data_IF_253607521511
#
_entry.id   IF_253607521511
#
_cell.length_a   1.000
_cell.length_b   1.000
_cell.length_c   1.000
_cell.angle_alpha   90.00
_cell.angle_beta   90.00
_cell.angle_gamma   90.00
#
_symmetry.space_group_name_H-M   'P 1'
#
loop_
_entity.id
_entity.type
_entity.pdbx_description
1 polymer ?
#
# COMPACT_ATOMS: atom_id res chain seq x y z
N UNK A 1 143.25 -14.71 43.97
CA UNK A 1 142.61 -15.27 45.42
C UNK A 1 141.08 -14.47 45.88
N UNK A 2 140.64 -14.78 46.82
CA UNK A 2 139.56 -15.96 46.00
C UNK A 2 138.20 -16.11 46.81
N UNK A 3 137.30 -16.93 46.34
CA UNK A 3 136.13 -17.69 47.09
C UNK A 3 134.94 -16.83 47.10
N UNK A 4 133.95 -17.12 46.40
CA UNK A 4 132.90 -18.13 46.58
C UNK A 4 132.10 -18.32 47.90
N UNK A 5 130.81 -18.57 47.81
CA UNK A 5 129.67 -18.76 49.04
C UNK A 5 128.59 -17.67 48.73
N UNK A 6 127.75 -18.03 49.02
CA UNK A 6 126.58 -19.33 48.85
C UNK A 6 125.45 -19.21 48.33
N UNK A 7 125.05 -20.07 47.17
CA UNK A 7 123.77 -20.53 47.02
C UNK A 7 122.94 -20.91 48.34
N UNK A 8 121.64 -19.56 48.28
CA UNK A 8 120.13 -20.76 49.26
C UNK A 8 119.18 -20.21 48.53
N UNK A 9 118.55 -21.53 47.92
CA UNK A 9 117.29 -21.06 47.19
C UNK A 9 116.32 -20.67 48.30
N UNK A 10 115.24 -19.80 47.65
CA UNK A 10 113.86 -19.98 48.14
C UNK A 10 113.12 -18.99 47.88
N UNK A 11 112.01 -19.37 47.18
CA UNK A 11 110.81 -18.16 46.57
C UNK A 11 110.79 -18.28 45.24
N UNK A 12 111.27 -19.21 44.46
CA UNK A 12 110.41 -19.11 43.27
C UNK A 12 108.94 -19.25 43.76
N UNK A 13 107.77 -18.37 43.89
CA UNK A 13 106.50 -18.46 43.77
C UNK A 13 105.79 -17.34 44.82
N UNK A 14 105.24 -16.98 43.65
CA UNK A 14 104.15 -15.83 43.96
C UNK A 14 104.71 -14.17 42.90
N UNK A 15 103.52 -14.09 42.46
CA UNK A 15 102.52 -14.51 41.55
C UNK A 15 102.10 -13.55 40.61
N UNK A 16 101.94 -13.70 39.65
CA UNK A 16 101.25 -13.06 38.80
C UNK A 16 99.93 -12.28 39.04
N UNK A 17 99.85 -11.48 39.59
CA UNK A 17 98.77 -10.71 39.89
C UNK A 17 98.48 -9.12 39.36
N UNK A 18 97.83 -9.36 38.29
CA UNK A 18 97.59 -8.14 36.91
C UNK A 18 96.60 -7.67 37.96
N UNK A 19 96.35 -7.04 38.72
CA UNK A 19 95.27 -6.06 39.05
C UNK A 19 94.52 -4.84 37.78
N UNK A 20 94.13 -5.99 36.96
CA UNK A 20 93.48 -5.24 36.16
C UNK A 20 92.17 -4.66 36.96
N UNK A 21 92.00 -2.97 36.75
CA UNK A 21 90.58 -3.13 37.57
C UNK A 21 89.99 -3.42 36.27
N UNK A 22 88.65 -4.05 37.30
CA UNK A 22 87.68 -4.21 35.34
C UNK A 22 87.04 -3.29 35.28
N UNK A 23 87.12 -3.10 33.99
CA UNK A 23 86.64 -2.06 32.97
C UNK A 23 85.25 -2.55 32.66
N UNK A 24 84.63 -2.04 33.62
CA UNK A 24 82.82 -1.84 32.96
C UNK A 24 83.31 -1.43 31.40
N UNK A 25 83.68 -2.58 30.19
CA UNK A 25 82.83 -1.93 29.32
C UNK A 25 81.58 -0.98 29.00
N UNK A 26 81.29 0.10 29.32
CA UNK A 26 79.74 0.39 28.81
C UNK A 26 80.06 0.73 27.46
N UNK A 27 79.21 -0.37 27.11
CA UNK A 27 79.24 -0.80 25.23
C UNK A 27 78.42 0.84 25.11
N UNK A 28 78.87 1.72 25.07
CA UNK A 28 78.41 2.61 23.89
C UNK A 28 77.72 2.94 22.83
N UNK A 29 76.58 2.13 22.93
CA UNK A 29 75.83 1.42 21.44
C UNK A 29 75.66 2.78 20.81
N UNK A 30 75.70 2.99 20.01
CA UNK A 30 75.95 4.52 18.82
C UNK A 30 74.60 4.33 19.17
N UNK A 31 74.44 6.02 19.03
CA UNK A 31 73.24 6.71 18.59
C UNK A 31 72.64 6.42 18.11
N UNK A 32 73.07 6.48 16.50
CA UNK A 32 72.47 5.35 15.60
C UNK A 32 71.78 4.13 15.73
N UNK A 33 71.99 2.95 16.57
CA UNK A 33 71.81 1.90 16.72
C UNK A 33 70.33 2.33 17.54
N UNK A 34 70.23 3.17 18.91
CA UNK A 34 69.53 3.41 19.60
C UNK A 34 68.15 4.04 18.35
N UNK A 35 68.38 4.97 18.15
CA UNK A 35 67.63 5.40 16.95
C UNK A 35 67.00 4.52 15.99
N UNK A 36 67.28 3.37 15.86
CA UNK A 36 67.20 2.47 14.72
C UNK A 36 65.99 1.56 15.89
N UNK A 37 66.50 1.41 16.81
CA UNK A 37 65.94 0.48 17.77
C UNK A 37 64.14 1.30 18.16
N UNK A 38 64.59 2.84 18.59
CA UNK A 38 63.32 3.33 18.71
C UNK A 38 62.51 3.59 17.21
N UNK A 39 62.58 3.54 16.41
CA UNK A 39 62.19 3.52 14.93
C UNK A 39 61.28 2.77 14.60
N UNK A 40 62.17 1.22 15.16
CA UNK A 40 61.59 -0.32 14.99
C UNK A 40 60.48 -0.24 15.89
N UNK A 41 60.20 -0.14 17.32
CA UNK A 41 59.76 -0.13 17.99
C UNK A 41 58.57 0.94 17.86
N UNK A 42 58.67 2.17 17.03
CA UNK A 42 57.47 3.14 16.50
C UNK A 42 56.64 2.45 15.83
N UNK A 43 57.51 1.97 14.64
CA UNK A 43 56.94 1.18 13.48
C UNK A 43 56.19 -0.30 13.84
N UNK A 44 56.72 -0.98 14.76
CA UNK A 44 55.74 -2.06 14.92
C UNK A 44 54.82 -1.76 15.96
N UNK A 45 54.74 -0.31 17.14
CA UNK A 45 53.63 -0.60 17.72
C UNK A 45 52.29 0.17 16.60
N UNK A 46 53.26 1.19 15.68
CA UNK A 46 52.27 1.77 14.42
C UNK A 46 51.45 0.22 13.93
N UNK A 47 52.25 -0.67 13.29
CA UNK A 47 51.66 -2.27 12.45
C UNK A 47 51.09 -2.96 13.30
N UNK A 48 51.08 -2.76 14.98
CA UNK A 48 49.99 -3.16 15.70
C UNK A 48 48.64 -3.05 15.92
N UNK A 49 48.83 -0.82 16.09
CA UNK A 49 47.52 -0.12 15.55
C UNK A 49 46.84 -0.99 14.58
N UNK A 50 47.39 -0.27 13.66
CA UNK A 50 46.55 -0.39 12.11
C UNK A 50 46.19 -2.19 12.39
N UNK A 51 47.03 -3.02 12.27
CA UNK A 51 46.79 -4.91 12.48
C UNK A 51 45.53 -4.64 13.64
N UNK A 52 45.42 -4.23 14.61
CA UNK A 52 44.38 -4.25 15.63
C UNK A 52 43.17 -3.73 15.06
N UNK A 53 43.42 -2.97 14.52
CA UNK A 53 42.16 -2.21 13.97
C UNK A 53 40.95 -2.91 13.15
N UNK A 54 41.80 -3.62 12.24
CA UNK A 54 41.51 -5.02 11.16
C UNK A 54 41.25 -6.46 12.00
N UNK A 55 41.89 -6.92 12.88
CA UNK A 55 41.84 -7.87 13.66
C UNK A 55 40.85 -8.17 14.61
N UNK A 56 40.30 -6.30 15.21
CA UNK A 56 39.15 -5.81 15.61
C UNK A 56 37.69 -6.17 15.30
N UNK A 57 37.61 -6.21 14.18
CA UNK A 57 36.50 -6.73 13.14
C UNK A 57 36.69 -8.20 13.11
N UNK A 58 37.83 -9.03 13.27
CA UNK A 58 37.89 -10.37 13.00
C UNK A 58 37.96 -11.45 14.27
N UNK A 59 38.28 -10.86 15.24
CA UNK A 59 37.72 -11.42 16.70
C UNK A 59 36.17 -11.04 17.50
N UNK A 60 36.06 -9.35 16.97
CA UNK A 60 34.83 -9.45 17.55
C UNK A 60 33.73 -9.85 17.34
N UNK A 61 33.72 -11.35 16.62
CA UNK A 61 32.54 -12.30 16.46
C UNK A 61 31.29 -11.71 15.44
N UNK A 62 31.49 -10.79 15.08
CA UNK A 62 31.03 -10.04 13.99
C UNK A 62 30.65 -10.92 12.75
N UNK A 63 30.08 -11.95 12.62
CA UNK A 63 29.38 -12.68 11.25
C UNK A 63 29.14 -11.48 10.80
N UNK A 64 29.83 -11.18 9.42
CA UNK A 64 28.89 -10.06 8.63
C UNK A 64 28.95 -10.89 7.51
N UNK A 65 29.34 -11.88 7.25
CA UNK A 65 28.09 -12.52 6.43
C UNK A 65 26.84 -13.29 6.91
N UNK A 66 26.35 -13.30 8.54
CA UNK A 66 25.20 -13.39 9.11
C UNK A 66 23.96 -12.22 8.87
N UNK A 67 24.96 -11.30 9.21
CA UNK A 67 24.23 -10.17 8.88
C UNK A 67 23.97 -9.63 7.73
N UNK A 68 24.97 -10.09 6.97
CA UNK A 68 24.51 -9.39 5.55
C UNK A 68 23.37 -10.30 4.70
N UNK A 69 23.47 -12.23 5.23
CA UNK A 69 22.34 -13.03 4.54
C UNK A 69 21.30 -12.75 5.27
N UNK A 70 20.83 -12.12 6.91
CA UNK A 70 20.14 -11.61 7.62
C UNK A 70 19.03 -10.48 6.80
N UNK A 71 20.27 -9.41 6.29
CA UNK A 71 19.45 -8.06 5.73
C UNK A 71 18.93 -8.55 3.99
N UNK A 72 19.24 -9.57 3.53
CA UNK A 72 19.11 -10.08 2.49
C UNK A 72 18.12 -10.77 2.14
N UNK A 73 17.63 -11.71 3.58
CA UNK A 73 16.71 -12.54 3.79
C UNK A 73 15.58 -11.26 3.92
N UNK A 74 16.12 -10.59 4.83
CA UNK A 74 14.55 -9.33 5.26
C UNK A 74 14.41 -8.32 4.18
N UNK A 75 15.24 -8.20 2.89
CA UNK A 75 14.68 -7.66 1.88
C UNK A 75 13.86 -8.28 0.89
N UNK A 76 14.41 -9.67 0.61
CA UNK A 76 13.87 -10.21 0.01
C UNK A 76 11.87 -10.78 0.23
N UNK A 77 12.19 -10.87 2.16
CA UNK A 77 10.76 -10.92 2.68
C UNK A 77 10.02 -9.78 2.88
N UNK A 78 10.54 -8.58 3.04
CA UNK A 78 9.78 -7.16 2.19
C UNK A 78 9.57 -6.91 0.87
N UNK A 79 10.04 -7.60 -0.12
CA UNK A 79 9.76 -7.07 -1.37
C UNK A 79 8.60 -8.65 -2.27
N UNK A 80 8.59 -9.94 -1.51
CA UNK A 80 7.62 -10.73 -1.25
C UNK A 80 6.14 -10.10 -0.52
N UNK A 81 6.35 -9.35 0.72
CA UNK A 81 5.20 -8.88 1.21
C UNK A 81 4.95 -7.25 0.53
N UNK A 82 5.28 -6.77 -0.37
CA UNK A 82 5.23 -6.17 -1.19
C UNK A 82 4.07 -6.12 -2.55
N UNK A 83 4.68 -7.66 -3.01
CA UNK A 83 3.79 -7.69 -3.68
C UNK A 83 2.55 -8.17 -3.86
N UNK A 84 2.82 -9.18 -2.41
CA UNK A 84 1.37 -9.46 -2.01
C UNK A 84 0.75 -8.46 -1.58
N UNK A 85 0.81 -7.31 -0.87
CA UNK A 85 -0.05 -6.16 -1.05
C UNK A 85 -0.31 -5.75 -2.13
N UNK A 86 0.49 -5.60 -2.67
CA UNK A 86 0.01 -4.65 -4.90
C UNK A 86 -1.07 -5.64 -5.50
N UNK A 87 -1.08 -7.44 -4.74
CA UNK A 87 -2.20 -8.12 -5.15
C UNK A 87 -3.22 -8.51 -4.49
N UNK A 88 -3.33 -7.68 -3.26
CA UNK A 88 -4.37 -7.45 -2.45
C UNK A 88 -4.68 -6.19 -2.29
N UNK A 89 -4.76 -5.37 -2.96
CA UNK A 89 -4.96 -3.85 -3.16
C UNK A 89 -5.48 -4.15 -4.92
N UNK A 90 -5.06 -4.84 -5.45
CA UNK A 90 -6.02 -5.03 -6.91
C UNK A 90 -7.19 -5.68 -6.68
N UNK A 91 -7.44 -6.71 -6.12
CA UNK A 91 -8.18 -7.57 -5.61
C UNK A 91 -9.42 -7.01 -4.72
N UNK A 92 -9.15 -6.21 -4.03
CA UNK A 92 -9.96 -5.56 -3.19
C UNK A 92 -10.76 -4.31 -4.35
N UNK A 93 -9.75 -3.35 -5.00
CA UNK A 93 -10.14 -2.41 -6.03
C UNK A 93 -11.21 -3.35 -7.40
N UNK A 94 -11.16 -4.64 -7.74
CA UNK A 94 -11.83 -5.49 -8.07
C UNK A 94 -13.06 -5.69 -7.63
N UNK A 95 -13.15 -6.28 -6.26
CA UNK A 95 -14.57 -6.60 -5.69
C UNK A 95 -15.25 -5.05 -5.02
N UNK A 96 -14.21 -4.27 -5.16
CA UNK A 96 -15.18 -2.83 -4.49
C UNK A 96 -15.93 -2.31 -6.09
N UNK A 97 -15.18 -2.41 -7.62
CA UNK A 97 -16.05 -2.09 -8.45
C UNK A 97 -17.07 -3.03 -8.95
N UNK A 98 -16.90 -4.47 -8.63
CA UNK A 98 -18.29 -5.90 -8.40
C UNK A 98 -19.33 -4.91 -7.75
N UNK A 99 -19.16 -4.53 -6.46
CA UNK A 99 -20.33 -4.45 -5.44
C UNK A 99 -20.44 -3.12 -6.11
N UNK A 100 -20.09 -2.31 -6.66
CA UNK A 100 -20.91 -0.92 -7.11
C UNK A 100 -21.78 -1.11 -8.43
N UNK A 101 -20.83 -1.88 -9.54
CA UNK A 101 -21.86 -3.06 -10.00
C UNK A 101 -23.24 -3.53 -9.55
N UNK A 102 -22.80 -4.10 -8.81
CA UNK A 102 -24.58 -4.89 -8.33
C UNK A 102 -25.17 -4.15 -7.52
N UNK A 103 -24.53 -2.95 -6.93
CA UNK A 103 -25.43 -2.31 -6.52
C UNK A 103 -26.59 -1.09 -7.04
N UNK A 104 -25.65 -0.79 -8.49
CA UNK A 104 -25.91 0.18 -9.33
C UNK A 104 -27.39 -0.95 -10.44
N UNK A 105 -27.15 -2.06 -10.56
CA UNK A 105 -28.05 -3.35 -11.12
C UNK A 105 -29.27 -3.22 -9.57
N UNK A 106 -29.16 -3.86 -9.06
CA UNK A 106 -30.53 -3.31 -8.01
C UNK A 106 -31.12 -2.23 -7.96
N UNK A 107 -30.66 -1.16 -7.82
CA UNK A 107 -31.11 0.22 -8.06
C UNK A 107 -32.06 0.21 -9.17
N UNK A 108 -31.70 -0.32 -10.20
CA UNK A 108 -32.07 0.05 -11.73
C UNK A 108 -33.36 -1.45 -11.42
N UNK A 109 -33.08 -2.71 -10.89
CA UNK A 109 -33.92 -3.56 -11.01
C UNK A 109 -34.90 -2.84 -9.66
N UNK A 110 -34.76 -2.35 -9.00
CA UNK A 110 -35.86 -1.92 -8.04
C UNK A 110 -36.92 -0.51 -8.74
N UNK A 111 -35.87 0.12 -9.48
CA UNK A 111 -37.00 1.18 -10.46
C UNK A 111 -37.89 0.59 -11.54
N UNK A 112 -37.30 -0.56 -12.32
CA UNK A 112 -37.69 -1.48 -13.00
C UNK A 112 -39.11 -1.66 -12.26
N UNK A 113 -39.18 -2.39 -11.01
CA UNK A 113 -39.80 -3.09 -10.21
C UNK A 113 -41.48 -2.43 -10.04
N UNK A 114 -40.53 -0.99 -9.34
CA UNK A 114 -41.95 0.08 -9.14
C UNK A 114 -42.49 0.49 -10.58
N UNK A 115 -41.67 1.02 -11.79
CA UNK A 115 -42.28 1.61 -12.81
C UNK A 115 -43.47 0.06 -12.97
N UNK A 116 -43.57 -0.73 -13.21
CA UNK A 116 -44.20 -1.99 -13.70
C UNK A 116 -45.08 -1.90 -12.66
N UNK A 117 -45.04 -1.88 -11.38
CA UNK A 117 -46.22 -1.52 -10.56
C UNK A 117 -46.94 -0.87 -11.00
N UNK A 118 -46.23 0.69 -11.04
CA UNK A 118 -47.25 1.70 -11.57
C UNK A 118 -47.87 1.79 -12.75
N UNK A 119 -47.37 1.38 -13.65
CA UNK A 119 -48.25 1.06 -14.94
C UNK A 119 -49.09 -0.47 -14.62
N UNK A 120 -48.72 -1.09 -14.01
CA UNK A 120 -50.30 -2.05 -13.44
C UNK A 120 -51.16 -2.01 -12.86
N UNK A 121 -51.05 -0.49 -12.20
CA UNK A 121 -52.10 0.10 -11.14
C UNK A 121 -52.72 1.08 -12.46
N UNK A 122 -51.83 1.95 -12.93
CA UNK A 122 -52.41 2.56 -14.20
C UNK A 122 -53.75 2.22 -14.95
N UNK A 123 -52.98 0.77 -15.87
CA UNK A 123 -53.95 0.13 -16.67
C UNK A 123 -55.05 -0.25 -16.15
N UNK A 124 -55.76 -0.71 -14.32
CA UNK A 124 -56.42 -0.91 -13.77
C UNK A 124 -57.45 -0.05 -13.38
N UNK A 125 -56.93 0.98 -13.10
CA UNK A 125 -57.70 2.39 -13.31
C UNK A 125 -58.27 2.50 -14.41
N UNK A 126 -57.32 2.99 -15.58
CA UNK A 126 -58.53 2.85 -17.19
C UNK A 126 -59.05 1.66 -17.50
N UNK A 127 -59.28 0.36 -16.94
CA UNK A 127 -60.06 -0.43 -16.70
C UNK A 127 -61.52 0.06 -16.07
N UNK A 128 -61.01 0.28 -14.97
CA UNK A 128 -62.14 0.66 -13.68
C UNK A 128 -62.87 1.81 -14.35
N UNK A 129 -62.61 2.46 -15.14
CA UNK A 129 -62.73 3.81 -15.62
C UNK A 129 -63.65 3.83 -16.75
N UNK A 130 -62.71 2.69 -17.82
CA UNK A 130 -63.78 2.11 -18.91
C UNK A 130 -65.05 1.28 -18.58
N UNK A 131 -64.75 0.65 -17.50
CA UNK A 131 -66.04 0.03 -16.58
C UNK A 131 -67.01 1.01 -16.55
N UNK A 132 -66.90 1.87 -15.63
CA UNK A 132 -67.98 2.89 -15.29
C UNK A 132 -68.55 3.69 -16.31
N UNK A 133 -67.77 3.82 -17.58
CA UNK A 133 -68.60 4.32 -18.75
C UNK A 133 -69.68 3.40 -19.14
N UNK A 134 -68.94 2.26 -19.49
CA UNK A 134 -69.78 1.43 -20.03
C UNK A 134 -70.88 1.06 -19.26
N UNK A 135 -70.75 1.10 -17.93
CA UNK A 135 -72.23 0.47 -16.75
C UNK A 135 -72.90 1.64 -16.76
N UNK A 136 -72.29 3.08 -16.72
CA UNK A 136 -73.47 3.81 -17.23
C UNK A 136 -74.09 4.41 -18.70
N UNK A 137 -73.30 3.97 -19.71
CA UNK A 137 -73.77 3.59 -20.89
C UNK A 137 -74.74 2.71 -21.58
N UNK A 138 -74.96 1.60 -20.70
CA UNK A 138 -75.12 0.25 -20.88
C UNK A 138 -76.17 -0.48 -20.44
N UNK A 139 -77.07 0.88 -19.85
CA UNK A 139 -78.27 0.61 -19.39
C UNK A 139 -79.51 1.13 -20.65
N UNK A 140 -79.96 0.32 -21.28
CA UNK A 140 -81.13 0.12 -22.47
C UNK A 140 -82.07 1.52 -22.13
N UNK A 141 -82.00 2.73 -22.67
CA UNK A 141 -82.74 3.35 -22.26
C UNK A 141 -81.84 4.73 -22.00
N UNK A 142 -80.49 4.66 -21.51
CA UNK A 142 -80.42 5.87 -21.08
C UNK A 142 -79.50 6.75 -22.11
N UNK A 143 -79.60 8.26 -21.93
CA UNK A 143 -78.75 9.20 -22.77
C UNK A 143 -78.12 9.82 -21.79
N UNK A 144 -76.40 9.82 -21.91
CA UNK A 144 -75.30 10.43 -21.06
C UNK A 144 -74.50 11.63 -22.18
N UNK A 145 -75.34 12.70 -21.94
CA UNK A 145 -74.43 13.91 -22.35
C UNK A 145 -72.85 14.43 -22.25
N UNK A 146 -72.06 13.08 -22.64
CA UNK A 146 -70.63 13.35 -22.37
C UNK A 146 -69.71 14.74 -22.25
N UNK A 147 -70.20 16.09 -23.24
CA UNK A 147 -69.26 17.08 -23.25
C UNK A 147 -70.45 18.00 -24.17
N UNK A 148 -70.45 19.39 -23.41
CA UNK A 148 -71.41 20.47 -23.55
C UNK A 148 -70.19 21.38 -23.97
N UNK A 149 -69.96 22.00 -25.12
CA UNK A 149 -68.65 23.20 -25.04
C UNK A 149 -69.81 24.20 -25.84
N UNK A 150 -70.13 25.57 -25.44
CA UNK A 150 -70.15 26.70 -25.80
C UNK A 150 -69.38 27.71 -26.32
N UNK A 151 -68.95 27.71 -27.19
CA UNK A 151 -68.03 28.61 -27.86
C UNK A 151 -68.90 29.74 -28.33
N UNK A 152 -68.13 30.88 -27.78
CA UNK A 152 -68.66 31.95 -28.11
C UNK A 152 -68.02 32.96 -29.52
N UNK A 153 -68.39 32.84 -30.65
CA UNK A 153 -68.49 33.32 -31.68
C UNK A 153 -68.49 34.83 -31.73
N UNK A 154 -67.56 35.04 -32.98
CA UNK A 154 -67.34 36.73 -32.92
C UNK A 154 -68.47 37.52 -33.14
N UNK A 155 -69.42 37.41 -33.65
CA UNK A 155 -70.59 38.06 -33.59
C UNK A 155 -71.87 38.06 -32.69
N UNK A 156 -71.67 37.76 -31.43
CA UNK A 156 -72.55 37.15 -29.95
C UNK A 156 -73.46 36.19 -30.98
N UNK A 157 -72.80 35.81 -31.72
CA UNK A 157 -73.51 34.06 -32.12
C UNK A 157 -73.10 32.71 -30.96
N UNK A 158 -73.60 32.27 -30.26
CA UNK A 158 -73.08 30.87 -29.43
C UNK A 158 -73.56 29.87 -30.17
N UNK A 159 -72.01 28.97 -30.28
CA UNK A 159 -72.21 28.03 -31.10
C UNK A 159 -72.01 26.73 -30.36
N UNK A 160 -73.40 26.10 -29.90
CA UNK A 160 -73.55 25.13 -28.61
C UNK A 160 -73.11 23.41 -29.53
N UNK A 161 -72.32 23.29 -29.08
CA UNK A 161 -71.93 21.43 -29.71
C UNK A 161 -71.82 21.07 -28.74
N UNK A 162 -72.67 19.41 -28.51
CA UNK A 162 -73.67 18.90 -28.23
C UNK A 162 -73.28 17.36 -28.56
N UNK A 163 -72.52 16.61 -27.40
CA UNK A 163 -72.11 15.08 -28.44
C UNK A 163 -73.14 14.21 -27.29
N UNK A 164 -73.71 13.68 -27.68
CA UNK A 164 -74.67 12.24 -27.32
C UNK A 164 -73.95 11.45 -27.50
N UNK A 165 -74.05 10.58 -26.85
CA UNK A 165 -73.56 8.81 -27.05
C UNK A 165 -74.65 8.12 -26.14
N UNK A 166 -75.11 7.13 -27.22
CA UNK A 166 -75.95 6.37 -27.00
C UNK A 166 -75.62 5.15 -26.70
N UNK A 167 -75.85 4.52 -25.49
CA UNK A 167 -75.59 2.80 -25.74
C UNK A 167 -76.20 2.02 -26.10
N UNK A 168 -76.13 1.28 -27.52
CA UNK A 168 -76.96 0.40 -28.19
C UNK A 168 -76.87 0.47 -29.51
N UNK A 169 -77.59 -0.63 -30.60
CA UNK A 169 -77.40 -0.37 -32.07
C UNK A 169 -78.12 0.43 -32.49
N UNK A 170 -77.36 1.31 -33.20
CA UNK A 170 -77.21 2.21 -33.98
C UNK A 170 -78.75 2.18 -35.17
N UNK A 171 -79.93 2.35 -35.44
CA UNK A 171 -80.88 2.39 -36.20
C UNK A 171 -82.29 2.77 -36.28
N UNK A 172 -82.40 4.10 -35.08
CA UNK A 172 -83.56 4.29 -35.23
C UNK A 172 -82.81 6.05 -34.95
N UNK A 173 -83.80 7.09 -36.16
CA UNK A 173 -83.44 8.29 -36.41
C UNK A 173 -83.75 9.49 -34.89
N UNK A 174 -83.52 10.35 -34.28
CA UNK A 174 -83.25 10.62 -32.95
C UNK A 174 -83.78 12.03 -33.46
N UNK A 175 -85.75 12.39 -33.18
CA UNK A 175 -85.85 13.79 -32.70
C UNK A 175 -85.97 13.98 -31.43
N UNK A 176 -85.06 15.30 -31.30
CA UNK A 176 -85.48 15.71 -30.02
C UNK A 176 -85.34 17.25 -29.97
N UNK A 177 -86.75 17.77 -29.04
CA UNK A 177 -87.48 19.46 -28.84
C UNK A 177 -86.49 19.95 -28.24
N UNK A 178 -85.30 20.68 -27.97
CA UNK A 178 -84.59 21.80 -27.25
C UNK A 178 -85.97 22.90 -27.15
N UNK A 179 -86.89 23.00 -25.67
CA UNK A 179 -87.33 24.14 -25.25
C UNK A 179 -86.72 24.80 -23.81
#
# INVERSE_FOLDING_TARGET
>A
MPQTLRALGRRVRQTFGISAPRMAVRTRLSWRWRAFALLGGLALIAGMWWWGFDFGQFLGGFNRSEVAEKQARLEADAATLKDENIRLRGRLAELESDLNVIRGAQATVSRQALDLQNENTQMKEELAFLRKLFSDAGKPGTFTIQRFSAEKDRDNLYRFSMLVVRGGNPSDEFSGQLT
#
